data_IF_006595801325
#
_entry.id   IF_006595801325
#
_cell.length_a   1.000
_cell.length_b   1.000
_cell.length_c   1.000
_cell.angle_alpha   90.00
_cell.angle_beta   90.00
_cell.angle_gamma   90.00
#
_symmetry.space_group_name_H-M   'P 1'
#
loop_
_entity.id
_entity.type
_entity.pdbx_description
1 polymer ?
#
# COMPACT_ATOMS: atom_id res chain seq x y z
N UNK A 1 -7.49 -6.37 -1.32
CA UNK A 1 -6.71 -4.74 -0.84
C UNK A 1 -4.88 -5.84 -1.05
N UNK A 2 -4.30 -5.42 -1.66
CA UNK A 2 -2.94 -6.42 -2.13
C UNK A 2 -2.01 -5.95 -0.93
N UNK A 3 -0.87 -6.50 -0.16
CA UNK A 3 -0.18 -6.72 1.23
C UNK A 3 0.37 -5.04 1.14
N UNK A 4 1.06 -4.63 -0.78
CA UNK A 4 1.15 -2.92 -0.47
C UNK A 4 0.46 -1.97 -0.48
N UNK A 5 -0.85 -2.86 -0.66
CA UNK A 5 -1.87 -1.56 -0.42
C UNK A 5 -1.98 -1.16 1.09
N UNK A 6 -2.15 -2.18 2.07
CA UNK A 6 -2.31 -2.12 3.46
C UNK A 6 -0.87 -1.57 3.60
N UNK A 7 -0.22 -2.09 3.37
CA UNK A 7 1.11 -1.12 4.16
C UNK A 7 1.56 0.67 3.57
N UNK A 8 1.02 0.71 2.68
CA UNK A 8 1.06 2.14 2.00
C UNK A 8 -0.21 2.63 2.54
N UNK A 9 -1.49 2.29 2.82
CA UNK A 9 -2.83 2.92 3.69
C UNK A 9 -2.50 3.04 5.51
N UNK A 10 -1.36 1.90 5.76
CA UNK A 10 -1.00 1.87 7.30
C UNK A 10 -0.29 3.18 7.45
N UNK A 11 1.08 3.18 6.27
CA UNK A 11 2.37 4.83 6.53
C UNK A 11 1.02 6.12 6.57
N UNK A 12 0.33 5.75 5.48
CA UNK A 12 -0.55 7.18 5.05
C UNK A 12 -1.60 7.58 6.43
N UNK A 13 -1.76 6.59 7.11
CA UNK A 13 -2.51 7.00 7.91
C UNK A 13 -2.33 7.24 9.68
N UNK A 14 -0.72 6.39 9.48
CA UNK A 14 0.13 6.92 10.57
C UNK A 14 0.82 7.94 11.09
N UNK A 15 1.17 8.82 9.46
CA UNK A 15 1.77 9.63 9.13
C UNK A 15 0.28 11.09 9.25
N UNK A 16 -0.72 10.81 9.02
CA UNK A 16 -1.85 11.72 9.53
C UNK A 16 -2.00 11.90 10.72
N UNK A 17 -2.24 11.14 11.37
CA UNK A 17 -2.25 11.05 12.85
C UNK A 17 -1.25 11.38 13.17
N UNK A 18 0.02 11.37 13.01
CA UNK A 18 1.27 11.90 13.94
C UNK A 18 1.45 13.48 13.99
N UNK A 19 1.41 13.94 12.09
CA UNK A 19 1.66 14.90 11.58
C UNK A 19 0.24 15.88 12.12
N UNK A 20 -0.87 15.55 12.39
CA UNK A 20 -1.86 16.60 12.79
C UNK A 20 -2.11 16.48 14.21
N UNK A 21 -1.10 15.49 14.87
CA UNK A 21 -1.09 15.69 16.38
C UNK A 21 -2.05 14.94 16.63
N UNK A 22 -3.21 14.82 16.22
CA UNK A 22 -4.67 14.31 16.78
C UNK A 22 -4.49 13.41 18.08
N UNK A 23 -3.68 12.96 18.18
CA UNK A 23 -3.61 11.81 19.21
C UNK A 23 -2.96 12.65 20.54
N UNK A 24 -2.23 13.45 20.57
CA UNK A 24 -1.80 14.64 21.60
C UNK A 24 -3.23 15.18 21.90
N UNK A 25 -3.57 16.09 21.45
CA UNK A 25 -5.44 16.47 21.56
C UNK A 25 -6.04 15.35 22.22
N UNK A 26 -6.33 14.22 21.71
CA UNK A 26 -7.15 13.47 22.03
C UNK A 26 -6.72 12.48 23.70
N UNK A 27 -5.15 12.65 23.89
CA UNK A 27 -4.68 12.16 25.19
C UNK A 27 -4.98 13.20 25.93
N UNK A 28 -4.82 14.54 25.77
CA UNK A 28 -4.68 15.65 26.80
C UNK A 28 -5.97 15.64 27.35
N UNK A 29 -6.72 15.80 26.60
CA UNK A 29 -8.12 15.74 26.62
C UNK A 29 -8.64 14.56 27.49
N UNK A 30 -8.47 12.96 27.12
CA UNK A 30 -8.66 12.27 28.05
C UNK A 30 -8.12 11.86 29.58
N UNK A 31 -6.66 12.47 29.56
CA UNK A 31 -6.31 12.28 30.95
C UNK A 31 -6.48 13.97 31.64
N UNK A 32 -7.11 14.63 31.62
CA UNK A 32 -7.90 16.05 31.80
C UNK A 32 -6.02 16.69 32.01
N UNK A 33 -4.70 16.51 31.35
CA UNK A 33 -3.91 16.78 31.64
C UNK A 33 -3.94 19.27 30.67
N UNK A 34 -3.27 19.65 31.03
CA UNK A 34 -3.22 21.34 30.53
C UNK A 34 -4.11 21.43 29.44
N UNK A 35 -4.69 22.24 29.80
CA UNK A 35 -5.55 23.73 28.98
C UNK A 35 -4.56 23.55 27.59
N UNK A 36 -4.67 22.76 26.29
CA UNK A 36 -4.05 23.16 25.21
C UNK A 36 -4.97 24.52 24.63
N UNK A 37 -4.21 25.53 24.11
CA UNK A 37 -4.59 26.49 22.72
C UNK A 37 -5.62 26.01 21.81
N UNK A 38 -6.68 26.58 21.58
CA UNK A 38 -7.41 26.23 20.62
C UNK A 38 -7.06 26.58 19.80
N UNK A 39 -6.30 27.09 19.36
CA UNK A 39 -5.16 27.37 18.11
C UNK A 39 -4.60 25.99 17.64
N UNK A 40 -3.76 25.08 18.53
CA UNK A 40 -3.34 24.21 18.59
C UNK A 40 -4.31 23.18 17.67
N UNK A 41 -5.50 23.18 18.78
CA UNK A 41 -6.78 21.83 18.49
C UNK A 41 -6.93 22.49 17.22
N UNK A 42 -7.50 23.30 17.02
CA UNK A 42 -7.52 23.69 15.03
C UNK A 42 -6.81 23.37 14.19
N UNK A 43 -5.39 23.79 14.29
CA UNK A 43 -4.30 23.44 13.29
C UNK A 43 -4.28 21.62 13.22
N UNK A 44 -5.00 21.03 14.45
CA UNK A 44 -4.87 19.75 14.48
C UNK A 44 -5.89 19.75 13.55
N UNK A 45 -7.08 20.14 13.75
CA UNK A 45 -7.87 19.67 13.13
C UNK A 45 -7.97 19.75 11.50
N UNK A 46 -7.50 21.12 10.99
CA UNK A 46 -7.30 21.36 9.85
C UNK A 46 -6.04 20.49 8.76
N UNK A 47 -5.06 20.00 9.50
CA UNK A 47 -4.26 19.11 9.48
C UNK A 47 -5.27 17.69 8.85
N UNK A 48 -5.58 17.36 10.19
CA UNK A 48 -5.82 15.98 9.88
C UNK A 48 -7.51 15.76 8.71
N UNK A 49 -8.08 16.87 8.62
CA UNK A 49 -9.27 17.14 7.76
C UNK A 49 -8.54 17.12 6.12
N UNK A 50 -7.32 17.87 5.95
CA UNK A 50 -6.16 17.48 4.99
C UNK A 50 -6.35 16.83 4.30
N UNK A 51 -5.43 15.70 5.61
CA UNK A 51 -4.97 14.27 5.32
C UNK A 51 -5.98 13.56 4.94
N UNK A 52 -7.48 13.71 5.51
CA UNK A 52 -8.61 12.46 5.27
C UNK A 52 -9.12 12.69 3.75
N UNK A 53 -9.23 14.19 3.31
CA UNK A 53 -9.62 14.25 2.20
C UNK A 53 -9.00 13.59 1.11
N UNK A 54 -7.62 13.52 1.28
CA UNK A 54 -6.49 12.69 0.13
C UNK A 54 -6.56 11.45 0.67
N UNK A 55 -7.40 10.91 1.54
CA UNK A 55 -7.47 9.34 1.90
C UNK A 55 -8.46 8.36 0.50
N UNK A 56 -8.19 7.79 0.18
CA UNK A 56 -7.96 6.25 -1.02
C UNK A 56 -9.64 5.50 0.17
N UNK A 57 -10.34 4.93 -0.79
CA UNK A 57 -10.79 4.02 -0.27
C UNK A 57 -10.20 2.79 0.70
N UNK A 58 -9.31 2.29 0.62
CA UNK A 58 -8.37 1.53 1.04
C UNK A 58 -7.78 2.49 2.51
N UNK A 59 -7.38 3.75 2.27
CA UNK A 59 -7.22 4.26 3.91
C UNK A 59 -8.59 4.30 4.70
N UNK A 60 -9.27 5.10 4.38
CA UNK A 60 -10.99 5.05 4.60
C UNK A 60 -11.52 4.04 5.25
N UNK A 61 -11.05 2.84 4.59
CA UNK A 61 -11.75 1.36 5.15
C UNK A 61 -10.74 0.86 6.70
N UNK A 62 -9.13 1.61 6.32
CA UNK A 62 -8.58 1.17 7.32
C UNK A 62 -8.90 2.04 8.90
N UNK A 63 -8.69 3.46 8.16
CA UNK A 63 -9.91 4.22 10.14
C UNK A 63 -10.92 3.68 10.15
N UNK A 64 -12.04 3.00 9.22
CA UNK A 64 -13.13 2.17 10.04
C UNK A 64 -12.97 1.22 10.54
N UNK A 65 -11.79 0.58 10.24
CA UNK A 65 -11.31 -1.19 11.11
C UNK A 65 -10.62 -1.19 12.47
N UNK A 66 -9.97 0.55 12.46
CA UNK A 66 -9.52 0.57 13.49
C UNK A 66 -10.21 1.52 14.38
N UNK A 67 -11.38 1.45 13.81
CA UNK A 67 -12.32 2.18 15.04
C UNK A 67 -12.33 4.33 15.06
N UNK A 68 -11.44 4.93 14.05
CA UNK A 68 -11.40 6.08 14.12
C UNK A 68 -12.44 7.04 13.30
N UNK A 69 -13.85 6.16 13.11
CA UNK A 69 -14.33 6.68 12.01
C UNK A 69 -15.13 7.84 12.95
N UNK A 70 -15.69 9.01 12.12
CA UNK A 70 -16.00 10.28 12.90
C UNK A 70 -14.87 11.34 13.45
N UNK A 71 -13.47 11.10 13.16
CA UNK A 71 -12.32 11.98 13.63
C UNK A 71 -12.71 12.98 12.59
N UNK A 72 -12.87 12.96 11.18
CA UNK A 72 -13.38 14.13 10.49
C UNK A 72 -14.76 14.72 10.93
N UNK A 73 -15.62 14.60 11.99
CA UNK A 73 -16.63 14.91 12.27
C UNK A 73 -16.47 16.48 12.81
N UNK A 74 -16.91 17.61 12.28
CA UNK A 74 -16.91 18.80 12.87
C UNK A 74 -17.66 18.81 14.22
N UNK A 75 -18.75 17.68 14.53
CA UNK A 75 -19.31 17.68 15.76
C UNK A 75 -18.23 17.33 16.79
N UNK A 76 -17.39 16.16 16.54
CA UNK A 76 -16.28 16.12 17.86
C UNK A 76 -15.49 17.11 17.81
N UNK A 77 -14.90 17.78 16.87
CA UNK A 77 -14.16 18.84 17.05
C UNK A 77 -14.79 20.12 17.67
N UNK A 78 -15.98 20.45 17.34
CA UNK A 78 -16.97 21.19 18.61
C UNK A 78 -16.65 20.73 19.99
N UNK A 79 -17.49 19.55 20.02
CA UNK A 79 -17.10 18.66 21.71
C UNK A 79 -16.13 19.30 22.16
N UNK A 80 -15.06 18.47 21.42
CA UNK A 80 -13.54 19.00 21.69
C UNK A 80 -13.26 20.49 22.58
N UNK A 81 -13.43 21.39 21.34
CA UNK A 81 -12.94 22.90 21.81
C UNK A 81 -14.10 23.20 23.19
N UNK A 82 -15.53 22.53 22.84
CA UNK A 82 -16.03 23.33 23.89
C UNK A 82 -16.16 22.58 25.22
N UNK A 83 -15.63 21.62 25.46
CA UNK A 83 -15.35 20.30 27.00
C UNK A 83 -14.02 20.59 27.50
N UNK A 84 -13.22 21.85 26.47
CA UNK A 84 -12.12 22.15 27.21
C UNK A 84 -12.30 23.55 28.18
N UNK A 85 -13.10 24.36 27.61
CA UNK A 85 -13.79 25.70 28.31
C UNK A 85 -15.05 25.68 28.95
N UNK A 86 -15.84 24.65 28.57
CA UNK A 86 -16.74 23.89 29.68
C UNK A 86 -15.79 23.63 30.85
N UNK A 87 -15.64 24.15 32.38
CA UNK A 87 -15.50 23.52 33.01
C UNK A 87 -16.31 22.84 34.00
N UNK A 88 -16.86 22.07 33.13
CA UNK A 88 -17.59 20.82 33.63
C UNK A 88 -16.78 19.36 32.71
N UNK A 89 -16.05 19.12 33.69
CA UNK A 89 -14.96 17.61 33.97
C UNK A 89 -15.67 16.26 33.36
N UNK A 90 -16.64 16.48 32.78
CA UNK A 90 -17.45 15.34 31.94
C UNK A 90 -16.94 14.84 31.26
N UNK A 91 -15.87 13.94 31.11
CA UNK A 91 -15.37 13.47 29.57
C UNK A 91 -16.14 12.98 28.90
N UNK A 92 -16.65 13.50 28.01
CA UNK A 92 -17.59 13.00 26.78
C UNK A 92 -17.28 11.64 26.12
N UNK A 93 -18.28 10.70 26.36
CA UNK A 93 -18.05 9.52 26.29
C UNK A 93 -17.63 8.97 24.44
N UNK A 94 -17.76 10.25 23.74
CA UNK A 94 -17.38 10.45 22.31
C UNK A 94 -15.98 10.70 22.26
N UNK A 95 -15.21 11.06 23.52
CA UNK A 95 -13.70 11.44 23.35
C UNK A 95 -12.84 10.13 23.32
N UNK A 96 -13.38 9.49 24.52
CA UNK A 96 -12.85 7.89 25.29
C UNK A 96 -12.77 7.23 23.96
N UNK A 97 -13.67 7.20 23.32
CA UNK A 97 -13.64 5.78 22.11
C UNK A 97 -12.34 5.96 21.41
N UNK A 98 -12.04 7.18 21.13
CA UNK A 98 -10.79 7.42 20.08
C UNK A 98 -9.45 7.00 20.62
N UNK A 99 -9.69 7.41 22.22
CA UNK A 99 -8.67 6.77 23.13
C UNK A 99 -7.30 5.92 22.94
N UNK A 100 -8.42 4.71 22.74
CA UNK A 100 -8.02 2.93 22.83
C UNK A 100 -7.41 2.62 21.43
N UNK A 101 -8.20 3.35 20.31
CA UNK A 101 -7.69 3.33 18.85
C UNK A 101 -6.14 3.87 18.97
N UNK A 102 -6.07 4.81 19.03
CA UNK A 102 -4.95 5.77 19.16
C UNK A 102 -3.81 5.39 19.96
N UNK A 103 -4.10 4.76 21.01
CA UNK A 103 -2.91 4.16 21.69
C UNK A 103 -2.53 2.80 21.35
N UNK A 104 -3.69 2.06 20.57
CA UNK A 104 -3.36 0.75 19.92
C UNK A 104 -2.40 1.16 18.63
N UNK A 105 -2.48 2.25 17.68
CA UNK A 105 -2.10 2.24 16.57
C UNK A 105 -0.29 3.07 17.21
N UNK A 106 -0.22 3.89 17.99
CA UNK A 106 1.08 4.32 18.30
C UNK A 106 2.12 2.97 19.08
N UNK A 107 1.46 2.08 19.51
CA UNK A 107 1.65 1.12 20.32
C UNK A 107 2.48 -0.49 19.59
N UNK A 108 1.46 -0.49 18.11
CA UNK A 108 1.42 -1.81 17.76
C UNK A 108 1.18 -1.49 16.17
N UNK A 109 0.52 -0.57 15.60
CA UNK A 109 0.91 -0.67 14.27
C UNK A 109 2.22 -0.76 13.71
N UNK A 110 3.55 -0.43 14.11
CA UNK A 110 4.56 -0.43 13.59
C UNK A 110 4.77 -2.07 13.87
N UNK A 111 4.78 -2.18 15.00
CA UNK A 111 5.02 -4.24 14.96
C UNK A 111 4.26 -5.42 13.75
N UNK A 112 2.87 -4.71 13.60
CA UNK A 112 2.49 -5.21 12.66
C UNK A 112 2.37 -4.98 11.32
N UNK A 113 3.21 -3.68 11.01
CA UNK A 113 3.78 -3.35 9.55
C UNK A 113 5.02 -3.75 9.37
N UNK A 114 5.61 -4.51 10.92
CA UNK A 114 7.42 -5.23 10.84
C UNK A 114 6.67 -6.54 10.26
N UNK A 115 5.94 -7.36 10.76
CA UNK A 115 5.34 -8.70 9.72
C UNK A 115 4.85 -8.37 8.94
N UNK A 116 4.74 -7.26 8.19
CA UNK A 116 3.98 -7.02 7.10
C UNK A 116 5.37 -6.63 5.74
N UNK A 117 6.63 -6.40 6.55
CA UNK A 117 7.57 -6.39 5.63
C UNK A 117 8.50 -8.08 5.46
N UNK A 118 9.20 -7.97 4.33
CA UNK A 118 9.67 -9.37 3.86
C UNK A 118 11.26 -8.48 3.89
N UNK A 119 11.51 -9.44 5.00
CA UNK A 119 13.18 -9.21 5.12
C UNK A 119 14.40 -9.59 3.96
N UNK A 120 14.07 -9.53 3.02
CA UNK A 120 14.84 -9.79 1.24
C UNK A 120 13.84 -9.21 0.13
N UNK A 121 12.83 -8.01 0.26
CA UNK A 121 12.34 -7.17 -0.78
C UNK A 121 12.65 -5.93 0.24
N UNK A 122 13.94 -4.89 -0.36
CA UNK A 122 13.89 -3.67 0.02
C UNK A 122 13.27 -2.95 -1.79
N UNK A 123 12.03 -2.89 -1.36
CA UNK A 123 11.19 -2.10 -2.61
C UNK A 123 11.92 -1.00 -2.64
N UNK A 124 12.44 -1.13 -3.46
CA UNK A 124 13.10 0.65 -4.49
C UNK A 124 11.55 1.36 -4.63
N UNK A 125 11.04 2.05 -3.87
CA UNK A 125 9.83 2.47 -4.20
C UNK A 125 10.18 3.67 -5.24
N UNK A 126 10.70 3.61 -6.51
CA UNK A 126 10.41 4.67 -7.13
C UNK A 126 9.51 5.14 -7.31
N UNK A 127 8.38 5.71 -6.53
CA UNK A 127 8.00 6.61 -6.85
C UNK A 127 9.04 8.37 -6.85
N UNK A 128 8.62 9.00 -8.20
CA UNK A 128 8.99 10.28 -8.53
C UNK A 128 9.62 11.16 -7.50
N UNK A 129 11.11 10.98 -7.08
CA UNK A 129 12.12 11.49 -6.55
C UNK A 129 12.96 11.41 -7.02
N UNK A 130 13.88 12.48 -8.32
CA UNK A 130 14.90 12.60 -8.19
C UNK A 130 16.04 12.70 -7.32
N UNK A 131 16.48 11.76 -7.10
CA UNK A 131 18.33 12.15 -6.49
C UNK A 131 18.85 11.47 -7.60
N UNK A 132 20.09 12.03 -7.98
CA UNK A 132 21.33 11.40 -8.90
C UNK A 132 21.79 10.99 -7.97
N UNK A 133 22.98 10.13 -8.30
CA UNK A 133 24.06 9.33 -7.67
C UNK A 133 24.11 8.28 -6.87
N UNK A 134 24.06 7.00 -6.95
CA UNK A 134 24.92 5.80 -7.61
C UNK A 134 24.58 5.00 -8.18
N UNK A 135 25.04 4.81 -9.08
CA UNK A 135 25.29 3.59 -10.15
C UNK A 135 26.04 2.29 -9.53
N UNK A 136 25.39 1.33 -8.56
CA UNK A 136 25.69 0.69 -8.61
C UNK A 136 25.83 -0.73 -9.53
N UNK A 137 26.65 -1.58 -10.66
CA UNK A 137 26.42 -2.28 -11.64
C UNK A 137 25.95 -3.56 -11.11
N UNK A 138 25.12 -4.01 -10.29
CA UNK A 138 24.43 -5.22 -10.35
C UNK A 138 22.58 -4.60 -9.27
N UNK A 139 22.09 -3.84 -9.63
CA UNK A 139 20.69 -3.58 -9.47
C UNK A 139 19.77 -4.70 -10.50
N UNK A 140 19.27 -5.50 -9.82
CA UNK A 140 18.58 -6.69 -10.69
C UNK A 140 17.07 -5.88 -10.63
N UNK A 141 16.74 -5.70 -11.46
CA UNK A 141 14.89 -5.36 -11.84
C UNK A 141 14.09 -6.13 -11.22
N UNK A 142 12.65 -5.69 -10.62
CA UNK A 142 12.00 -6.42 -10.08
C UNK A 142 10.59 -6.45 -11.35
N UNK A 143 10.01 -7.76 -11.70
CA UNK A 143 8.77 -7.74 -12.59
C UNK A 143 7.65 -8.38 -12.18
N UNK A 144 6.51 -7.59 -11.52
CA UNK A 144 5.56 -8.35 -10.47
C UNK A 144 4.17 -9.12 -12.28
N UNK A 145 3.81 -9.97 -11.98
CA UNK A 145 3.00 -10.51 -12.76
C UNK A 145 1.86 -10.84 -12.27
N UNK A 146 0.85 -10.54 -12.38
CA UNK A 146 -0.45 -11.05 -12.04
C UNK A 146 -1.40 -12.04 -12.40
N UNK A 147 -1.84 -12.81 -12.00
CA UNK A 147 -3.01 -13.69 -12.70
C UNK A 147 -4.46 -13.91 -12.26
N UNK A 148 -5.18 -12.95 -12.67
CA UNK A 148 -6.81 -12.32 -12.26
C UNK A 148 -7.24 -13.79 -12.38
N UNK A 149 -7.99 -13.72 -10.83
CA UNK A 149 -9.33 -14.45 -11.03
C UNK A 149 -10.49 -14.49 -10.68
N UNK A 150 -11.04 -13.20 -12.08
CA UNK A 150 -12.31 -12.86 -11.89
C UNK A 150 -13.59 -13.69 -12.22
N UNK A 151 -13.23 -14.96 -12.69
CA UNK A 151 -14.51 -15.69 -12.69
C UNK A 151 -13.93 -17.36 -12.31
N UNK A 152 -15.25 -18.03 -11.47
CA UNK A 152 -15.19 -19.10 -10.45
C UNK A 152 -14.47 -20.56 -11.36
N UNK A 153 -14.88 -20.32 -12.74
CA UNK A 153 -14.32 -20.82 -13.85
C UNK A 153 -12.06 -20.94 -14.12
N UNK A 154 -11.80 -19.94 -13.53
CA UNK A 154 -10.76 -19.90 -13.71
C UNK A 154 -9.82 -19.48 -12.34
N UNK A 155 -9.72 -20.46 -11.60
CA UNK A 155 -9.22 -20.61 -10.60
C UNK A 155 -7.58 -21.31 -10.71
N UNK A 156 -6.76 -20.85 -9.81
CA UNK A 156 -5.61 -21.00 -9.90
C UNK A 156 -4.99 -22.52 -9.59
N UNK A 157 -5.46 -23.42 -10.71
CA UNK A 157 -4.75 -24.47 -10.28
C UNK A 157 -3.05 -24.60 -10.43
N UNK A 158 -2.70 -25.73 -9.71
CA UNK A 158 -1.35 -25.68 -9.49
C UNK A 158 -0.71 -25.43 -11.29
N UNK A 159 -1.59 -26.39 -12.26
CA UNK A 159 -1.30 -26.32 -13.35
C UNK A 159 -0.95 -25.28 -14.36
N UNK A 160 -2.03 -24.49 -13.93
CA UNK A 160 -1.91 -23.00 -14.45
C UNK A 160 -0.46 -22.19 -13.97
N UNK A 161 -0.81 -22.08 -12.58
CA UNK A 161 0.64 -21.50 -11.79
C UNK A 161 2.03 -22.25 -12.42
N UNK A 162 2.15 -23.39 -12.74
CA UNK A 162 3.33 -24.15 -13.09
C UNK A 162 3.34 -23.80 -14.79
N UNK A 163 2.34 -23.62 -15.73
CA UNK A 163 2.77 -22.72 -16.65
C UNK A 163 2.63 -21.67 -16.76
N UNK A 164 2.56 -20.77 -15.90
CA UNK A 164 2.51 -19.19 -15.86
C UNK A 164 4.27 -19.01 -15.44
N UNK A 165 4.60 -19.55 -14.48
CA UNK A 165 6.17 -19.55 -13.72
C UNK A 165 7.28 -19.86 -14.72
N UNK A 166 7.02 -21.06 -15.68
CA UNK A 166 7.83 -21.44 -16.65
C UNK A 166 7.70 -20.49 -17.73
N UNK A 167 6.58 -20.20 -18.17
CA UNK A 167 6.67 -19.55 -19.41
C UNK A 167 7.44 -18.32 -19.11
N UNK A 168 7.39 -17.23 -18.02
CA UNK A 168 8.13 -16.18 -17.30
C UNK A 168 9.69 -16.73 -17.50
N UNK A 169 9.82 -18.12 -16.81
CA UNK A 169 11.21 -18.38 -16.98
C UNK A 169 12.03 -18.54 -18.35
N UNK A 170 10.91 -19.43 -19.18
CA UNK A 170 11.72 -19.45 -20.89
C UNK A 170 11.55 -18.10 -21.48
N UNK A 171 10.68 -17.26 -21.16
CA UNK A 171 11.23 -15.64 -22.16
C UNK A 171 12.40 -15.24 -21.42
N UNK A 172 12.51 -15.17 -20.53
CA UNK A 172 13.44 -14.86 -19.28
C UNK A 172 14.89 -15.41 -19.62
N UNK A 173 14.98 -16.53 -20.28
CA UNK A 173 15.95 -17.57 -20.27
C UNK A 173 16.38 -17.15 -21.44
N UNK A 174 15.24 -17.25 -22.60
CA UNK A 174 15.73 -16.89 -24.06
C UNK A 174 16.38 -15.33 -24.30
N UNK A 175 16.05 -14.29 -23.84
CA UNK A 175 16.26 -12.90 -23.86
C UNK A 175 17.61 -12.59 -23.23
N UNK A 176 17.68 -13.43 -21.60
CA UNK A 176 19.10 -13.37 -21.64
C UNK A 176 20.26 -13.97 -21.96
N UNK A 177 19.98 -15.02 -23.45
CA UNK A 177 21.17 -15.91 -24.00
C UNK A 177 20.86 -14.55 -24.98
N UNK A 178 19.96 -14.44 -25.90
CA UNK A 178 20.66 -13.01 -26.84
C UNK A 178 21.12 -11.46 -26.32
N UNK A 179 21.04 -11.48 -25.32
CA UNK A 179 21.49 -10.39 -24.44
C UNK A 179 23.03 -10.31 -24.28
N UNK A 180 23.15 -11.62 -24.13
CA UNK A 180 24.47 -12.06 -23.93
C UNK A 180 24.69 -12.01 -22.13
N UNK A 181 24.06 -11.94 -21.61
CA UNK A 181 23.36 -12.44 -19.89
C UNK A 181 24.04 -13.93 -19.98
N UNK A 182 25.37 -14.63 -19.84
CA UNK A 182 24.90 -16.08 -19.44
C UNK A 182 24.83 -16.58 -17.92
N UNK A 183 24.20 -16.95 -17.38
CA UNK A 183 24.01 -17.84 -16.47
C UNK A 183 23.39 -16.73 -14.99
N UNK A 184 22.78 -15.78 -15.58
CA UNK A 184 21.78 -14.68 -14.51
C UNK A 184 20.73 -16.17 -14.68
N UNK A 185 20.41 -16.60 -13.54
CA UNK A 185 18.89 -17.45 -13.30
C UNK A 185 17.73 -16.19 -12.81
N UNK A 186 16.69 -16.73 -13.16
CA UNK A 186 14.85 -15.59 -12.35
C UNK A 186 14.91 -15.88 -11.35
N UNK A 187 14.75 -15.70 -10.25
CA UNK A 187 14.39 -16.22 -8.74
C UNK A 187 12.96 -15.53 -8.50
N UNK A 188 11.98 -15.71 -7.75
CA UNK A 188 10.43 -15.59 -7.52
C UNK A 188 11.34 -15.18 -5.95
N UNK A 189 11.27 -13.82 -6.33
CA UNK A 189 11.12 -12.76 -4.45
C UNK A 189 9.53 -13.29 -3.65
N UNK A 190 8.66 -13.15 -3.93
CA UNK A 190 7.08 -12.84 -3.30
C UNK A 190 6.14 -13.35 -4.53
N UNK A 191 5.38 -13.99 -3.62
CA UNK A 191 4.04 -14.47 -4.23
C UNK A 191 3.04 -13.86 -3.41
N UNK A 192 2.06 -13.24 -3.81
CA UNK A 192 1.15 -12.61 -2.62
C UNK A 192 -0.38 -13.64 -3.31
N UNK A 193 -1.12 -14.10 -2.48
CA UNK A 193 -1.95 -15.29 -2.71
C UNK A 193 -3.47 -14.23 -2.06
N UNK A 194 -3.64 -12.72 -2.17
CA UNK A 194 -4.76 -12.44 -2.24
C UNK A 194 -6.24 -12.70 -3.67
N UNK A 195 -6.53 -11.76 -3.54
CA UNK A 195 -7.95 -11.81 -5.40
C UNK A 195 -7.34 -12.53 -5.93
N UNK A 196 -6.34 -11.74 -6.25
CA UNK A 196 -5.81 -12.55 -7.93
C UNK A 196 -4.23 -12.85 -7.28
N UNK A 197 -3.62 -13.65 -8.40
CA UNK A 197 -2.42 -14.23 -7.67
C UNK A 197 -1.63 -13.47 -8.21
N UNK A 198 -0.35 -12.95 -7.57
CA UNK A 198 0.59 -12.20 -7.91
C UNK A 198 2.11 -12.55 -7.79
N UNK A 199 2.88 -12.61 -8.62
CA UNK A 199 4.74 -13.12 -8.72
C UNK A 199 5.45 -12.22 -8.97
N UNK A 200 6.36 -11.49 -7.55
CA UNK A 200 7.63 -11.03 -7.93
C UNK A 200 8.50 -11.70 -8.54
N UNK A 201 8.94 -11.67 -9.90
CA UNK A 201 10.49 -12.25 -10.02
C UNK A 201 11.37 -11.34 -10.10
N UNK A 202 13.01 -11.77 -9.95
CA UNK A 202 14.06 -10.78 -9.86
C UNK A 202 14.96 -11.13 -11.09
N UNK A 203 15.59 -10.51 -11.85
CA UNK A 203 16.73 -10.68 -12.49
C UNK A 203 17.83 -9.38 -12.94
N UNK A 204 18.41 -9.51 -13.83
CA UNK A 204 19.18 -8.76 -14.57
C UNK A 204 18.40 -7.74 -15.00
N UNK A 205 18.90 -6.14 -14.62
CA UNK A 205 17.46 -5.05 -14.75
C UNK A 205 17.38 -5.38 -16.65
N UNK A 206 18.62 -5.00 -17.22
CA UNK A 206 18.58 -5.00 -18.82
C UNK A 206 17.35 -5.83 -19.63
N UNK A 207 17.58 -7.21 -19.01
CA UNK A 207 16.96 -8.49 -19.44
C UNK A 207 14.99 -8.33 -18.89
N UNK A 208 14.96 -8.05 -17.41
CA UNK A 208 13.85 -7.97 -16.51
C UNK A 208 13.06 -6.68 -18.02
N UNK A 209 13.46 -5.57 -18.12
CA UNK A 209 13.00 -4.42 -18.99
C UNK A 209 12.46 -4.66 -20.21
N UNK A 210 13.58 -5.91 -21.02
CA UNK A 210 13.11 -6.31 -22.15
C UNK A 210 12.03 -7.56 -21.82
N UNK A 211 11.59 -8.45 -21.42
CA UNK A 211 10.65 -9.14 -20.93
C UNK A 211 9.66 -8.38 -20.64
N UNK A 212 9.88 -7.19 -20.02
CA UNK A 212 8.15 -6.54 -19.58
C UNK A 212 7.62 -6.34 -21.03
N UNK A 213 8.45 -5.24 -21.38
CA UNK A 213 8.30 -4.54 -23.11
C UNK A 213 7.15 -6.30 -24.26
N UNK A 214 8.19 -7.18 -24.18
CA UNK A 214 7.93 -8.18 -24.88
C UNK A 214 6.57 -8.55 -24.58
N UNK A 215 6.49 -9.15 -23.14
CA UNK A 215 5.04 -9.57 -22.69
C UNK A 215 4.02 -8.32 -22.85
N UNK A 216 4.22 -7.17 -22.71
CA UNK A 216 3.39 -5.72 -23.56
C UNK A 216 2.77 -6.00 -24.55
N UNK A 217 3.45 -5.97 -25.53
CA UNK A 217 3.77 -6.15 -26.97
C UNK A 217 2.94 -7.50 -27.34
N UNK A 218 3.05 -8.67 -26.82
CA UNK A 218 2.84 -10.03 -27.09
C UNK A 218 0.47 -9.67 -26.95
N UNK A 219 1.01 -9.13 -25.53
CA UNK A 219 -0.90 -8.94 -25.09
C UNK A 219 -1.45 -8.44 -25.83
N UNK A 220 -0.75 -7.02 -26.04
CA UNK A 220 -1.70 -6.28 -27.24
C UNK A 220 -1.86 -6.57 -28.47
N UNK A 221 -0.77 -7.50 -29.25
CA UNK A 221 -1.15 -8.26 -30.58
C UNK A 221 -2.31 -9.33 -30.21
N UNK A 222 -2.01 -10.07 -29.11
CA UNK A 222 -2.99 -11.07 -28.95
C UNK A 222 -4.69 -10.49 -28.65
N UNK A 223 -4.87 -9.04 -27.62
CA UNK A 223 -6.07 -8.27 -27.58
C UNK A 223 -6.46 -8.00 -29.16
N UNK A 224 -5.74 -6.72 -29.58
CA UNK A 224 -6.38 -6.22 -30.86
C UNK A 224 -6.23 -7.23 -32.23
N UNK A 225 -4.98 -8.17 -32.48
CA UNK A 225 -5.22 -9.08 -33.42
C UNK A 225 -6.02 -10.43 -33.28
N UNK A 226 -6.07 -10.53 -32.05
CA UNK A 226 -7.19 -11.85 -31.66
C UNK A 226 -8.27 -11.90 -31.89
N UNK A 227 -9.33 -10.38 -32.16
CA UNK A 227 -10.66 -10.25 -32.24
C UNK A 227 -10.50 -10.35 -34.08
N UNK A 228 -9.39 -10.19 -34.77
CA UNK A 228 -9.70 -9.97 -36.52
C UNK A 228 -10.08 -11.59 -37.10
N UNK A 229 -10.33 -12.70 -36.65
CA UNK A 229 -10.74 -13.71 -37.50
C UNK A 229 -11.80 -14.65 -36.72
N UNK A 230 -13.05 -14.50 -36.72
CA UNK A 230 -13.87 -14.87 -38.01
C UNK A 230 -15.27 -14.64 -38.30
N UNK A 231 -15.25 -13.52 -39.31
CA UNK A 231 -15.71 -13.56 -40.43
C UNK A 231 -15.50 -13.31 -41.55
N UNK A 232 -15.98 -14.18 -42.50
CA UNK A 232 -15.75 -14.15 -44.03
C UNK A 232 -14.76 -15.39 -44.02
N UNK A 233 -15.08 -16.45 -44.38
CA UNK A 233 -14.78 -17.02 -45.98
C UNK A 233 -15.35 -18.48 -45.78
#
# INVERSE_FOLDING_TARGET
MRRIDITNSVLKVKNAISDSKIDIVIKNIARQNDSMPAEDIIESMEKYSYYYRNFSDNDKKLIEILGLQGMESPKLWATILTSQYAKERRMDETIIQYYGPLNFIDKYLDQILHLFKQDNVTYTQRSNQTVVDSASPNQGETLTVVLPEKDSDVSSSPERLIKALNSINSLYKVLSEIMGHQGDDISVLAIDSGSDKSFDFLGAAKVMTALKELIIDLWDSVVFFGGKKRHGR
#
